data_IF_192956366489
#
_entry.id   IF_192956366489
#
_cell.length_a   1.000
_cell.length_b   1.000
_cell.length_c   1.000
_cell.angle_alpha   90.00
_cell.angle_beta   90.00
_cell.angle_gamma   90.00
#
_symmetry.space_group_name_H-M   'P 1'
#
loop_
_entity.id
_entity.type
_entity.pdbx_description
1 polymer ?
#
# COMPACT_ATOMS: atom_id res chain seq x y z
N UNK A 1 -14.30 14.69 -29.47
CA UNK A 1 -12.81 14.07 -28.99
C UNK A 1 -13.18 14.25 -26.98
N UNK A 2 -14.22 13.95 -26.83
CA UNK A 2 -14.80 14.52 -24.98
C UNK A 2 -13.88 13.59 -23.89
N UNK A 3 -13.29 12.13 -25.10
CA UNK A 3 -13.82 10.98 -23.97
C UNK A 3 -12.12 10.49 -23.65
N UNK A 4 -11.10 11.58 -24.28
CA UNK A 4 -9.39 11.47 -23.87
C UNK A 4 -9.59 12.24 -22.37
N UNK A 5 -10.69 13.38 -21.92
CA UNK A 5 -10.29 13.88 -21.03
C UNK A 5 -10.49 13.72 -19.65
N UNK A 6 -12.23 12.77 -19.21
CA UNK A 6 -12.09 12.07 -18.66
C UNK A 6 -11.32 11.13 -17.99
N UNK A 7 -11.02 10.27 -19.46
CA UNK A 7 -10.30 8.92 -19.05
C UNK A 7 -8.85 9.30 -18.15
N UNK A 8 -8.20 10.93 -18.57
CA UNK A 8 -7.16 10.93 -17.80
C UNK A 8 -7.37 11.22 -16.40
N UNK A 9 -8.23 11.95 -15.78
CA UNK A 9 -8.57 12.46 -14.48
C UNK A 9 -8.58 10.74 -14.33
N UNK A 10 -9.74 10.25 -14.37
CA UNK A 10 -9.92 8.71 -13.59
C UNK A 10 -8.90 7.95 -13.46
N UNK A 11 -7.68 7.89 -14.52
CA UNK A 11 -6.56 7.27 -14.02
C UNK A 11 -5.25 7.80 -13.41
N UNK A 12 -5.40 9.05 -13.12
CA UNK A 12 -4.48 9.73 -12.58
C UNK A 12 -5.07 9.29 -11.15
N UNK A 13 -6.53 9.41 -10.89
CA UNK A 13 -6.91 8.79 -9.38
C UNK A 13 -6.72 7.45 -9.00
N UNK A 14 -6.76 6.66 -10.22
CA UNK A 14 -6.40 5.23 -9.89
C UNK A 14 -4.54 5.02 -9.86
N UNK A 15 -3.95 5.99 -10.19
CA UNK A 15 -2.84 5.52 -10.15
C UNK A 15 -2.16 5.75 -9.15
N UNK A 16 -2.47 7.24 -8.45
CA UNK A 16 -2.11 8.03 -6.95
C UNK A 16 -3.02 6.41 -6.27
N UNK A 17 -4.46 5.90 -6.00
CA UNK A 17 -4.90 5.17 -5.25
C UNK A 17 -3.95 4.04 -4.70
N UNK A 18 -3.11 3.63 -5.99
CA UNK A 18 -2.36 2.15 -6.45
C UNK A 18 -0.94 2.59 -5.41
N UNK A 19 -0.89 3.83 -5.57
CA UNK A 19 0.71 4.45 -4.81
C UNK A 19 0.75 4.72 -3.26
N UNK A 20 -0.81 4.93 -3.11
CA UNK A 20 -1.19 6.07 -1.75
C UNK A 20 -1.29 4.33 -0.40
N UNK A 21 -2.00 3.24 -1.26
CA UNK A 21 -1.90 2.34 -0.69
C UNK A 21 -0.60 1.51 0.43
N UNK A 22 0.48 2.11 0.10
CA UNK A 22 1.64 1.60 0.68
C UNK A 22 2.02 2.76 1.43
N UNK A 23 1.84 3.87 1.14
CA UNK A 23 2.20 4.90 2.29
C UNK A 23 0.83 4.81 3.63
N UNK A 24 -0.24 4.52 3.20
CA UNK A 24 -1.61 4.59 4.38
C UNK A 24 -1.40 2.88 5.18
N UNK A 25 -0.58 2.14 4.23
CA UNK A 25 -0.49 0.94 5.10
C UNK A 25 0.70 1.21 6.23
N UNK A 26 1.94 2.16 5.75
CA UNK A 26 2.99 2.58 6.82
C UNK A 26 2.65 3.09 7.80
N UNK A 27 1.54 4.41 7.20
CA UNK A 27 1.21 5.08 8.04
C UNK A 27 0.03 5.68 9.23
N UNK A 28 -0.60 4.60 9.01
CA UNK A 28 -1.93 4.51 9.75
C UNK A 28 -1.63 3.67 11.02
N UNK A 29 -0.82 2.56 11.18
CA UNK A 29 0.09 1.87 11.80
C UNK A 29 1.18 2.73 13.11
N UNK A 30 1.47 3.56 12.75
CA UNK A 30 2.16 4.17 13.56
C UNK A 30 2.10 4.76 15.09
N UNK A 31 0.31 4.89 15.12
CA UNK A 31 -0.18 5.36 16.65
C UNK A 31 0.05 4.39 17.34
N UNK A 32 -0.68 2.94 16.91
CA UNK A 32 -0.77 1.55 17.24
C UNK A 32 0.43 1.06 17.40
N UNK A 33 1.75 1.33 17.22
CA UNK A 33 2.66 0.34 17.44
C UNK A 33 3.01 0.29 18.85
N UNK A 34 3.11 1.08 19.81
CA UNK A 34 3.30 0.98 21.13
C UNK A 34 2.07 -0.32 22.08
N UNK A 35 0.65 -0.30 21.53
CA UNK A 35 -0.04 -0.92 21.72
C UNK A 35 0.04 -2.17 21.28
N UNK A 36 0.29 -2.61 20.02
CA UNK A 36 0.32 -3.86 19.41
C UNK A 36 1.49 -4.59 20.19
N UNK A 37 2.63 -4.02 19.98
CA UNK A 37 4.05 -4.49 20.68
C UNK A 37 3.85 -4.94 22.09
N UNK A 38 2.77 -4.32 23.11
CA UNK A 38 2.50 -4.62 24.42
C UNK A 38 1.76 -6.05 24.01
N UNK A 39 0.90 -5.87 23.27
CA UNK A 39 -0.25 -7.04 23.27
C UNK A 39 0.80 -8.40 23.31
N UNK A 40 1.78 -8.53 22.83
CA UNK A 40 2.57 -9.14 22.12
C UNK A 40 3.83 -9.30 23.32
N UNK A 41 3.56 -8.95 24.52
CA UNK A 41 4.69 -8.70 25.92
C UNK A 41 6.09 -8.10 25.15
N UNK A 42 5.78 -7.37 24.22
CA UNK A 42 6.99 -6.54 23.44
C UNK A 42 6.93 -5.05 23.93
N UNK A 43 7.81 -4.61 25.06
CA UNK A 43 8.13 -3.26 25.56
C UNK A 43 8.86 -2.38 25.06
N UNK A 44 10.27 -2.87 24.48
CA UNK A 44 10.88 -2.25 23.73
C UNK A 44 10.58 -1.64 22.47
N UNK A 45 10.60 0.19 22.80
CA UNK A 45 9.96 1.05 21.32
C UNK A 45 10.89 0.57 19.96
N UNK A 46 12.46 0.35 20.33
CA UNK A 46 13.26 -0.31 19.45
C UNK A 46 12.98 -1.40 18.80
N UNK A 47 12.19 -2.68 19.21
CA UNK A 47 11.82 -4.15 18.86
C UNK A 47 10.40 -3.08 18.26
N UNK A 48 9.83 -2.86 18.41
CA UNK A 48 8.57 -1.98 18.22
C UNK A 48 8.81 -1.36 16.51
N UNK A 49 9.55 -0.69 15.98
CA UNK A 49 9.95 -0.30 14.79
C UNK A 49 10.32 -1.25 13.76
N UNK A 50 10.30 -2.27 14.36
CA UNK A 50 10.60 -3.81 13.41
C UNK A 50 9.31 -3.49 12.69
N UNK A 51 8.35 -3.16 12.98
CA UNK A 51 6.94 -3.71 12.39
C UNK A 51 7.26 -3.14 11.14
N UNK A 52 8.05 -1.42 11.08
CA UNK A 52 7.90 -0.78 10.34
C UNK A 52 9.37 -1.04 9.25
N UNK A 53 10.22 -1.44 9.73
CA UNK A 53 11.49 -1.56 9.11
C UNK A 53 11.11 -2.66 8.21
N UNK A 54 10.81 -3.70 8.66
CA UNK A 54 10.95 -5.24 7.75
C UNK A 54 9.62 -4.77 6.52
N UNK A 55 8.65 -4.03 6.93
CA UNK A 55 7.30 -3.85 5.63
C UNK A 55 8.25 -2.87 4.67
N UNK A 56 9.19 -2.02 5.33
CA UNK A 56 9.70 -1.34 4.28
C UNK A 56 10.69 -2.12 3.12
N UNK A 57 11.69 -2.98 4.01
CA UNK A 57 12.37 -4.54 3.63
C UNK A 57 11.69 -5.13 2.51
N UNK A 58 10.65 -5.40 2.81
CA UNK A 58 9.82 -6.17 2.24
C UNK A 58 9.15 -5.54 0.66
N UNK A 59 9.24 -4.35 0.78
CA UNK A 59 8.47 -3.04 -0.16
C UNK A 59 9.80 -2.97 -1.05
N UNK A 60 11.00 -2.53 -0.50
CA UNK A 60 12.20 -2.99 -1.26
C UNK A 60 12.42 -4.11 -1.96
N UNK A 61 12.62 -5.28 -1.28
CA UNK A 61 12.63 -6.62 -2.26
C UNK A 61 11.76 -6.72 -3.02
N UNK A 62 10.34 -6.42 -3.14
CA UNK A 62 9.15 -6.67 -3.85
C UNK A 62 9.97 -5.78 -4.74
N UNK A 63 10.20 -4.30 -5.23
CA UNK A 63 10.08 -3.90 -6.20
C UNK A 63 11.60 -4.01 -6.87
N UNK A 64 12.29 -4.91 -6.45
CA UNK A 64 13.20 -5.00 -7.44
C UNK A 64 12.79 -6.12 -8.10
N UNK A 65 12.00 -7.19 -7.49
CA UNK A 65 11.51 -8.16 -8.38
C UNK A 65 10.28 -7.69 -9.29
N UNK A 66 9.35 -6.94 -8.73
CA UNK A 66 8.08 -6.77 -9.62
C UNK A 66 8.19 -5.63 -11.06
N UNK A 67 9.20 -4.78 -10.91
CA UNK A 67 9.66 -4.08 -11.81
C UNK A 67 10.37 -5.15 -13.45
N UNK A 68 10.86 -6.13 -13.07
CA UNK A 68 11.36 -7.19 -13.99
C UNK A 68 10.22 -7.85 -14.90
N UNK A 69 9.58 -8.57 -13.67
CA UNK A 69 8.77 -9.21 -13.91
C UNK A 69 7.59 -8.76 -14.57
N UNK A 70 6.81 -7.33 -14.22
CA UNK A 70 5.91 -6.65 -15.08
C UNK A 70 6.33 -6.41 -16.45
N UNK A 71 8.01 -6.29 -16.54
CA UNK A 71 7.82 -6.10 -18.30
C UNK A 71 7.48 -7.95 -19.03
N UNK A 72 7.73 -8.76 -18.29
CA UNK A 72 7.84 -10.03 -18.72
C UNK A 72 6.69 -10.79 -18.82
N UNK A 73 5.49 -10.53 -17.91
CA UNK A 73 4.44 -11.05 -17.64
C UNK A 73 3.26 -10.33 -17.65
N UNK A 74 3.55 -8.85 -18.35
CA UNK A 74 2.43 -7.93 -18.33
C UNK A 74 1.94 -7.29 -16.96
N UNK A 75 1.37 -5.84 -17.27
CA UNK A 75 1.38 -5.21 -16.06
C UNK A 75 0.08 -5.68 -14.86
N UNK A 76 -1.17 -6.10 -15.45
CA UNK A 76 -2.00 -6.02 -15.09
C UNK A 76 -2.10 -7.43 -13.87
N UNK A 77 -1.65 -8.82 -14.27
CA UNK A 77 -1.44 -9.82 -13.64
C UNK A 77 -0.59 -10.06 -12.28
N UNK A 78 0.33 -8.98 -12.44
CA UNK A 78 1.17 -8.78 -11.65
C UNK A 78 0.78 -7.78 -10.37
N UNK A 79 -0.27 -6.53 -10.24
CA UNK A 79 -1.06 -5.81 -9.59
C UNK A 79 -1.89 -6.59 -8.87
N UNK A 80 -2.43 -7.56 -9.30
CA UNK A 80 -3.14 -8.71 -8.84
C UNK A 80 -2.83 -9.95 -7.93
N UNK A 81 -2.02 -10.02 -8.17
CA UNK A 81 -0.48 -11.05 -7.44
C UNK A 81 -0.38 -9.92 -6.01
N UNK A 82 0.28 -8.53 -6.34
CA UNK A 82 0.83 -8.10 -5.24
C UNK A 82 -0.28 -7.61 -4.09
N UNK A 83 -1.58 -7.37 -4.78
CA UNK A 83 -3.03 -7.17 -3.95
C UNK A 83 -3.58 -8.81 -3.32
N UNK A 84 -3.45 -10.09 -4.00
CA UNK A 84 -3.14 -11.01 -3.41
C UNK A 84 -2.61 -11.20 -2.19
N UNK A 85 -1.29 -10.92 -2.22
CA UNK A 85 0.07 -11.59 -1.41
C UNK A 85 -0.51 -10.43 -0.24
N UNK A 86 -1.27 -8.88 -0.73
CA UNK A 86 -1.17 -7.94 0.85
C UNK A 86 -2.47 -8.33 1.47
N UNK A 87 -3.36 -9.23 1.11
CA UNK A 87 -4.68 -9.36 1.16
C UNK A 87 -4.59 -10.55 2.82
N UNK A 88 -3.77 -11.68 1.62
CA UNK A 88 -3.07 -13.24 2.71
C UNK A 88 -2.37 -12.67 4.32
N UNK A 89 -1.27 -11.47 3.68
CA UNK A 89 -0.42 -10.85 4.84
C UNK A 89 -1.36 -9.74 5.40
N UNK A 90 -2.32 -9.47 5.27
CA UNK A 90 -3.11 -8.24 6.20
C UNK A 90 -4.25 -9.96 7.25
N UNK A 91 -4.69 -10.65 6.95
CA UNK A 91 -5.26 -11.50 7.35
C UNK A 91 -3.92 -12.71 8.47
N UNK A 92 -2.81 -12.91 7.78
CA UNK A 92 -1.38 -13.12 9.09
C UNK A 92 -1.61 -11.73 9.88
N UNK A 93 -1.11 -10.50 10.03
CA UNK A 93 -1.12 -9.70 10.74
C UNK A 93 -3.00 -9.66 11.96
N UNK A 94 -3.68 -9.49 11.34
CA UNK A 94 -5.04 -9.75 11.62
C UNK A 94 -5.05 -10.88 13.00
N UNK A 95 -4.59 -12.05 12.44
CA UNK A 95 -4.45 -13.08 13.57
C UNK A 95 -3.36 -13.56 13.94
N UNK A 96 -2.78 -12.70 13.83
CA UNK A 96 -1.41 -12.69 14.63
C UNK A 96 -0.82 -13.20 16.51
N UNK A 97 -0.65 -13.86 17.03
CA UNK A 97 -0.30 -14.77 17.89
C UNK A 97 1.02 -13.82 18.76
N UNK A 98 1.77 -14.10 17.74
CA UNK A 98 3.40 -13.70 18.38
C UNK A 98 3.41 -12.33 17.88
N UNK A 99 4.80 -12.07 18.37
CA UNK A 99 5.18 -10.30 17.67
C UNK A 99 5.94 -11.17 16.33
N UNK A 100 6.48 -12.07 15.95
CA UNK A 100 7.51 -12.85 15.15
C UNK A 100 6.48 -12.80 13.93
N UNK A 101 4.84 -13.33 14.10
CA UNK A 101 4.16 -13.39 13.11
C UNK A 101 3.47 -12.29 12.89
N UNK A 102 3.22 -11.62 13.57
CA UNK A 102 3.35 -9.69 13.07
C UNK A 102 4.12 -9.39 12.02
N UNK A 103 5.40 -9.76 12.42
CA UNK A 103 6.56 -9.53 11.66
C UNK A 103 6.90 -9.51 10.53
N UNK A 104 6.60 -11.06 10.24
CA UNK A 104 6.37 -11.79 9.03
C UNK A 104 5.27 -11.33 7.93
N UNK A 105 4.45 -11.18 8.58
CA UNK A 105 3.01 -10.26 7.77
C UNK A 105 3.23 -9.25 7.19
N UNK A 106 4.17 -8.30 8.05
CA UNK A 106 4.57 -6.96 7.86
C UNK A 106 5.06 -7.11 6.62
N UNK A 107 6.29 -7.87 6.64
CA UNK A 107 7.15 -8.54 5.32
C UNK A 107 6.40 -8.52 4.11
N UNK A 108 5.64 -9.41 4.51
CA UNK A 108 4.66 -10.01 2.96
C UNK A 108 3.72 -9.25 3.01
N UNK A 109 3.07 -7.99 3.50
CA UNK A 109 2.65 -7.20 3.00
C UNK A 109 3.61 -6.00 2.17
N UNK A 110 4.59 -5.43 2.58
CA UNK A 110 5.59 -4.83 1.86
C UNK A 110 5.73 -5.60 1.01
N UNK A 111 5.95 -6.79 0.49
CA UNK A 111 6.39 -7.34 -0.67
C UNK A 111 4.68 -7.38 -1.73
N UNK A 112 3.35 -7.06 -1.09
CA UNK A 112 2.45 -7.11 -1.91
C UNK A 112 2.17 -5.94 -2.73
N UNK A 113 2.21 -4.97 -1.89
CA UNK A 113 2.10 -3.13 -2.22
C UNK A 113 3.67 -3.19 -2.75
N UNK A 114 4.16 -3.73 -3.04
CA UNK A 114 5.48 -3.03 -4.03
C UNK A 114 5.71 -3.31 -5.93
N UNK A 115 4.04 -4.25 -5.87
CA UNK A 115 3.93 -4.46 -7.10
C UNK A 115 2.77 -3.45 -7.57
N UNK A 116 1.62 -2.94 -6.85
CA UNK A 116 0.73 -1.60 -7.12
C UNK A 116 1.56 -0.37 -7.40
N UNK A 117 2.58 -0.12 -6.41
CA UNK A 117 3.35 1.02 -6.11
C UNK A 117 4.30 1.23 -7.72
N UNK A 118 5.20 0.09 -7.97
CA UNK A 118 6.07 -0.12 -8.82
C UNK A 118 5.33 0.09 -10.34
N UNK A 119 4.24 -0.96 -10.30
CA UNK A 119 3.39 -0.95 -11.55
C UNK A 119 2.87 0.30 -12.01
N UNK A 120 2.54 1.17 -11.15
CA UNK A 120 1.82 2.31 -11.49
C UNK A 120 2.52 3.70 -12.01
N UNK A 121 4.06 3.62 -11.66
CA UNK A 121 5.04 3.98 -12.01
C UNK A 121 5.05 3.72 -13.49
N UNK A 122 5.23 2.60 -13.93
CA UNK A 122 5.76 2.23 -15.21
C UNK A 122 4.46 2.45 -16.15
N UNK A 123 3.37 2.28 -15.72
CA UNK A 123 1.60 2.32 -16.63
C UNK A 123 1.16 3.74 -16.58
N UNK A 124 2.13 5.07 -15.75
CA UNK A 124 2.26 6.25 -16.26
C UNK A 124 3.04 6.28 -17.64
N UNK A 125 4.09 6.24 -17.24
CA UNK A 125 5.68 6.29 -17.96
C UNK A 125 4.98 5.73 -19.31
N UNK A 126 4.25 4.49 -19.51
CA UNK A 126 4.04 3.75 -20.70
C UNK A 126 3.00 4.56 -21.37
N UNK A 127 1.94 5.18 -20.69
CA UNK A 127 0.60 6.19 -21.34
C UNK A 127 0.62 7.67 -21.71
N UNK A 128 2.16 8.34 -21.11
CA UNK A 128 2.35 9.42 -21.17
C UNK A 128 3.85 10.33 -21.91
N UNK A 129 3.60 10.91 -22.56
CA UNK A 129 5.40 11.49 -22.91
C UNK A 129 5.74 13.05 -22.53
N UNK A 130 6.58 13.51 -21.89
CA UNK A 130 7.12 14.58 -22.26
C UNK A 130 6.40 15.32 -20.78
N UNK A 131 6.12 16.47 -21.49
CA UNK A 131 5.05 17.77 -20.07
C UNK A 131 3.89 16.82 -19.81
N UNK A 132 3.10 15.84 -20.32
CA UNK A 132 2.23 15.84 -20.10
C UNK A 132 2.52 14.36 -19.02
N UNK A 133 3.38 13.55 -19.05
CA UNK A 133 3.68 12.76 -17.99
C UNK A 133 4.63 13.55 -16.40
N UNK A 134 4.96 14.64 -16.96
CA UNK A 134 5.34 15.47 -15.80
C UNK A 134 4.57 15.86 -14.99
N UNK A 135 3.53 16.54 -15.25
CA UNK A 135 2.11 16.98 -14.66
C UNK A 135 1.30 15.63 -14.35
N UNK A 136 0.98 14.68 -15.02
CA UNK A 136 0.13 13.40 -14.23
C UNK A 136 1.24 12.93 -12.95
N UNK A 137 2.72 12.84 -13.15
CA UNK A 137 3.49 12.56 -11.92
C UNK A 137 3.37 13.20 -10.78
N UNK A 138 3.29 14.75 -11.07
CA UNK A 138 3.12 15.85 -10.25
C UNK A 138 2.20 15.69 -9.20
N UNK A 139 0.70 15.46 -9.72
CA UNK A 139 -0.38 15.09 -9.31
C UNK A 139 -0.58 14.24 -8.53
N UNK A 140 -0.12 13.17 -8.98
CA UNK A 140 0.11 11.95 -8.27
C UNK A 140 1.31 12.03 -6.72
N UNK A 141 1.94 12.52 -7.07
CA UNK A 141 3.16 12.67 -5.74
C UNK A 141 2.14 13.48 -5.11
N UNK A 142 1.51 14.95 -5.54
CA UNK A 142 0.61 15.68 -4.63
C UNK A 142 -0.20 14.32 -3.11
N UNK A 143 -0.65 13.66 -4.52
CA UNK A 143 -1.88 13.27 -3.62
C UNK A 143 -0.91 11.81 -2.54
N UNK A 144 0.27 11.61 -3.17
CA UNK A 144 1.31 10.65 -2.32
C UNK A 144 1.79 11.29 -0.97
N UNK A 145 1.96 12.23 -1.25
CA UNK A 145 2.05 13.22 0.48
C UNK A 145 1.34 13.31 0.72
N UNK A 146 -0.09 13.59 0.38
CA UNK A 146 -1.25 14.07 1.27
C UNK A 146 -1.03 12.76 2.49
N UNK A 147 -1.22 11.34 1.78
CA UNK A 147 -1.53 10.39 2.59
C UNK A 147 -1.26 10.36 4.00
N UNK A 148 0.50 10.33 3.83
CA UNK A 148 1.18 10.10 5.40
C UNK A 148 0.69 10.88 6.21
N UNK A 149 0.44 12.50 5.75
CA UNK A 149 -0.33 13.55 6.85
C UNK A 149 -1.66 13.21 7.42
N UNK A 150 -2.37 12.63 6.33
CA UNK A 150 -3.98 11.69 7.29
C UNK A 150 -3.83 10.63 7.26
N UNK A 151 -3.17 9.39 7.45
CA UNK A 151 -3.14 8.10 7.64
C UNK A 151 -3.13 8.07 8.93
N UNK A 152 -2.09 8.63 10.26
CA UNK A 152 -1.58 8.77 11.61
C UNK A 152 -3.16 8.71 12.01
N UNK A 153 -3.81 9.98 11.64
CA UNK A 153 -4.91 10.27 12.43
C UNK A 153 -6.23 9.47 12.24
N UNK A 154 -5.94 8.94 11.16
CA UNK A 154 -6.71 7.48 10.54
C UNK A 154 -6.79 6.32 11.44
N UNK A 155 -5.00 6.25 11.51
CA UNK A 155 -5.00 5.12 12.34
C UNK A 155 -5.06 5.45 13.76
N UNK A 156 -5.15 6.65 14.58
CA UNK A 156 -5.17 6.94 15.75
C UNK A 156 -7.20 6.78 16.10
N UNK A 157 -7.70 6.97 15.17
CA UNK A 157 -9.50 7.00 15.01
C UNK A 157 -9.61 5.87 15.34
N UNK A 158 -8.94 4.74 14.58
CA UNK A 158 -9.82 3.14 14.92
C UNK A 158 -9.01 2.53 15.76
N UNK A 159 -7.89 3.18 16.15
CA UNK A 159 -7.57 2.81 17.70
C UNK A 159 -8.26 2.80 19.05
N UNK A 160 -8.65 4.77 18.86
CA UNK A 160 -9.19 5.15 20.02
C UNK A 160 -10.87 4.07 19.77
N UNK A 161 -11.34 4.10 18.86
CA UNK A 161 -13.19 3.22 18.41
C UNK A 161 -13.45 2.55 19.32
N UNK A 162 -11.78 1.58 18.54
CA UNK A 162 -11.97 -0.05 18.54
C UNK A 162 -11.00 -0.66 19.15
N UNK A 163 -9.77 -1.19 18.10
CA UNK A 163 -8.32 -1.74 18.08
C UNK A 163 -7.27 -1.67 16.90
N UNK A 164 -6.29 -1.92 17.42
CA UNK A 164 -5.37 -1.81 16.30
C UNK A 164 -5.65 -2.81 15.54
N UNK A 165 -6.76 -4.09 15.32
CA UNK A 165 -6.91 -4.88 14.53
C UNK A 165 -7.72 -4.21 13.24
N UNK A 166 -8.51 -3.15 14.01
CA UNK A 166 -9.41 -2.08 13.18
C UNK A 166 -8.47 -1.99 11.86
N UNK A 167 -7.47 -1.53 12.23
CA UNK A 167 -6.62 -0.35 10.99
C UNK A 167 -6.36 -1.21 10.21
N UNK A 168 -5.90 -2.79 10.08
CA UNK A 168 -5.85 -3.48 8.97
C UNK A 168 -6.83 -4.24 8.20
N UNK A 169 -8.35 -4.08 8.83
CA UNK A 169 -9.42 -4.49 8.50
C UNK A 169 -10.11 -3.29 7.40
N UNK A 170 -9.69 -1.93 8.12
CA UNK A 170 -9.60 -1.23 7.13
C UNK A 170 -8.63 -0.33 5.87
N UNK A 171 -7.31 -1.05 6.15
CA UNK A 171 -6.35 -1.43 5.04
C UNK A 171 -7.19 -2.57 4.04
N UNK A 172 -7.61 -3.66 4.27
CA UNK A 172 -7.83 -4.68 3.60
C UNK A 172 -9.35 -3.75 2.75
N UNK A 173 -10.32 -3.45 3.06
CA UNK A 173 -11.78 -2.71 3.00
C UNK A 173 -10.92 -1.79 1.26
N UNK A 174 -10.14 -1.22 1.73
CA UNK A 174 -9.40 -0.26 0.99
C UNK A 174 -8.44 -0.61 -0.28
N UNK A 175 -8.03 -1.83 -0.12
CA UNK A 175 -7.15 -2.86 -1.05
C UNK A 175 -8.63 -3.26 -1.87
N UNK A 176 -9.36 -3.36 -1.38
CA UNK A 176 -10.48 -4.31 -2.10
C UNK A 176 -11.04 -3.43 -2.90
N UNK A 177 -11.53 -2.37 -2.59
CA UNK A 177 -11.88 -1.18 -3.29
C UNK A 177 -11.15 -1.03 -4.56
N UNK A 178 -9.62 -0.35 -4.25
CA UNK A 178 -8.79 -0.12 -5.03
C UNK A 178 -8.87 -1.05 -5.95
N UNK A 179 -8.44 -2.23 -5.97
CA UNK A 179 -8.58 -3.71 -6.65
C UNK A 179 -9.41 -4.13 -7.51
N UNK A 180 -11.12 -3.76 -7.05
CA UNK A 180 -12.50 -3.56 -7.88
C UNK A 180 -12.20 -2.50 -9.00
N UNK A 181 -12.15 -1.78 -8.75
CA UNK A 181 -11.80 -0.34 -9.66
C UNK A 181 -11.06 -0.26 -10.53
N UNK A 182 -9.54 -0.88 -10.08
CA UNK A 182 -8.95 -1.15 -11.16
C UNK A 182 -9.29 -2.45 -12.12
N UNK A 183 -9.80 -3.40 -11.44
CA UNK A 183 -10.37 -4.43 -12.38
C UNK A 183 -11.55 -3.79 -13.75
N UNK A 184 -11.74 -2.69 -13.40
CA UNK A 184 -13.58 -2.03 -14.02
C UNK A 184 -12.53 -1.04 -15.36
N UNK A 185 -11.51 -0.40 -15.33
CA UNK A 185 -10.93 0.06 -15.71
C UNK A 185 -9.44 -0.50 -16.40
N UNK A 186 -9.11 -1.35 -16.09
CA UNK A 186 -7.89 -1.79 -17.08
C UNK A 186 -8.10 -2.88 -17.42
#
# INVERSE_FOLDING_TARGET
MPQAQKSSFEFIALMASLMAMAALAIDAILPAMSVMSKDFGVYDPKVSQQLIIMMFLGLGFGQLLFGPLSDSFGRKPLVYFGFTIFIGASFICIYSTSFEMMVFGRVLQGIGLSAPRTISYSMIRDSFEGNDMARIMSFVTVVFIMVPTLAPAIGMYFLEVYNWQAIFYFQLVFCVLVAFWFSLRQ
#
